data_IF_366137838466
#
_entry.id   IF_366137838466
#
_cell.length_a   1.000
_cell.length_b   1.000
_cell.length_c   1.000
_cell.angle_alpha   90.00
_cell.angle_beta   90.00
_cell.angle_gamma   90.00
#
_symmetry.space_group_name_H-M   'P 1'
#
loop_
_entity.id
_entity.type
_entity.pdbx_description
1 polymer ?
#
# COMPACT_ATOMS: atom_id res chain seq x y z
N UNK A 1 -31.15 17.68 9.71
CA UNK A 1 -30.14 18.10 9.45
C UNK A 1 -28.73 16.80 9.39
N UNK A 2 -28.40 16.28 10.00
CA UNK A 2 -28.22 15.12 10.28
C UNK A 2 -28.08 13.98 9.87
N UNK A 3 -29.05 13.49 9.37
CA UNK A 3 -29.57 12.58 8.20
C UNK A 3 -29.17 13.06 6.96
N UNK A 4 -29.56 14.13 6.41
CA UNK A 4 -29.73 14.58 5.33
C UNK A 4 -27.85 14.91 5.03
N UNK A 5 -27.41 15.37 5.83
CA UNK A 5 -25.85 15.26 5.50
C UNK A 5 -25.47 13.77 5.44
N UNK A 6 -25.63 12.99 5.81
CA UNK A 6 -24.91 11.64 6.47
C UNK A 6 -25.37 10.80 4.78
N UNK A 7 -26.93 10.99 4.46
CA UNK A 7 -27.27 10.52 3.24
C UNK A 7 -26.13 11.02 1.93
N UNK A 8 -26.10 12.75 2.08
CA UNK A 8 -25.34 13.25 0.96
C UNK A 8 -23.59 12.63 0.99
N UNK A 9 -23.25 12.55 2.38
CA UNK A 9 -22.22 12.32 2.50
C UNK A 9 -21.76 10.89 1.97
N UNK A 10 -23.06 10.01 2.54
CA UNK A 10 -22.62 8.59 1.78
C UNK A 10 -22.69 8.68 0.33
N UNK A 11 -23.61 9.41 -0.77
CA UNK A 11 -23.78 9.21 -1.83
C UNK A 11 -22.41 10.21 -2.07
N UNK A 12 -21.48 10.37 -2.26
CA UNK A 12 -20.58 11.21 -2.51
C UNK A 12 -19.07 9.96 -2.22
N UNK A 13 -19.69 9.55 -0.82
CA UNK A 13 -18.48 8.32 -0.54
C UNK A 13 -18.17 7.09 -1.50
N UNK A 14 -19.68 6.57 -1.84
CA UNK A 14 -20.08 6.07 -2.62
C UNK A 14 -19.58 6.39 -4.46
N UNK A 15 -20.17 7.41 -4.98
CA UNK A 15 -19.54 7.93 -6.23
C UNK A 15 -18.11 8.36 -6.44
N UNK A 16 -17.79 8.69 -5.33
CA UNK A 16 -15.86 8.38 -4.83
C UNK A 16 -15.50 7.09 -5.83
N UNK A 17 -15.87 6.50 -4.62
CA UNK A 17 -15.55 4.82 -5.33
C UNK A 17 -15.95 4.30 -6.65
N UNK A 18 -17.36 5.20 -6.64
CA UNK A 18 -17.42 4.59 -8.20
C UNK A 18 -16.65 5.09 -9.80
N UNK A 19 -16.51 6.29 -9.19
CA UNK A 19 -15.39 7.35 -9.94
C UNK A 19 -14.03 6.53 -9.75
N UNK A 20 -13.49 6.17 -8.85
CA UNK A 20 -12.56 5.86 -8.84
C UNK A 20 -12.59 4.36 -9.28
N UNK A 21 -14.03 3.67 -9.73
CA UNK A 21 -13.77 2.03 -9.74
C UNK A 21 -14.09 2.27 -11.69
N UNK A 22 -14.98 3.65 -12.11
CA UNK A 22 -15.08 3.81 -13.77
C UNK A 22 -13.94 4.31 -14.20
N UNK A 23 -13.13 5.00 -13.25
CA UNK A 23 -11.72 5.40 -13.99
C UNK A 23 -10.59 4.44 -13.95
N UNK A 24 -11.40 3.12 -13.60
CA UNK A 24 -10.49 2.12 -13.85
C UNK A 24 -10.41 1.37 -14.99
N UNK A 25 -11.59 1.85 -16.33
CA UNK A 25 -11.21 0.84 -17.25
C UNK A 25 -10.98 2.02 -18.55
N UNK A 26 -9.94 3.01 -18.32
CA UNK A 26 -9.78 3.72 -19.40
C UNK A 26 -8.47 4.15 -18.29
N UNK A 27 -7.30 3.84 -19.41
CA UNK A 27 -5.55 4.05 -19.16
C UNK A 27 -5.03 3.21 -18.46
N UNK A 28 -4.53 2.33 -19.21
CA UNK A 28 -2.98 1.73 -18.79
C UNK A 28 -2.60 1.63 -17.38
N UNK A 29 -2.58 0.58 -17.31
CA UNK A 29 -1.97 -0.08 -15.42
C UNK A 29 -1.16 0.61 -15.16
N UNK A 30 -1.34 1.90 -14.63
CA UNK A 30 -0.85 3.14 -13.85
C UNK A 30 -0.02 2.20 -12.94
N UNK A 31 1.35 1.91 -12.73
CA UNK A 31 2.06 1.56 -12.02
C UNK A 31 2.51 1.49 -10.68
N UNK A 32 1.89 0.62 -9.41
CA UNK A 32 1.05 1.05 -8.13
C UNK A 32 2.50 2.26 -7.60
N UNK A 33 3.71 2.06 -8.26
CA UNK A 33 4.42 3.08 -7.34
C UNK A 33 4.86 4.25 -8.31
N UNK A 34 4.42 4.70 -9.64
CA UNK A 34 3.84 6.36 -9.51
C UNK A 34 3.41 7.29 -8.81
N UNK A 35 2.97 6.72 -7.49
CA UNK A 35 2.33 7.66 -6.46
C UNK A 35 3.10 7.57 -5.18
N UNK A 36 4.17 6.75 -5.36
CA UNK A 36 5.08 6.39 -4.30
C UNK A 36 6.68 7.23 -4.52
N UNK A 37 6.97 8.14 -3.43
CA UNK A 37 8.36 8.74 -3.30
C UNK A 37 8.99 7.41 -3.49
N UNK A 38 10.48 7.79 -4.05
CA UNK A 38 11.68 7.27 -3.77
C UNK A 38 11.98 6.37 -2.77
N UNK A 39 11.89 7.25 -1.60
CA UNK A 39 11.83 6.20 -0.44
C UNK A 39 11.10 5.36 0.24
N UNK A 40 10.08 5.39 -0.41
CA UNK A 40 8.50 4.38 -0.02
C UNK A 40 8.63 3.73 -0.88
N UNK A 41 9.01 3.78 -2.38
CA UNK A 41 9.07 2.78 -3.06
C UNK A 41 10.42 1.83 -2.57
N UNK A 42 11.68 2.11 -2.11
CA UNK A 42 12.36 1.11 -1.54
C UNK A 42 12.46 0.31 -0.72
N UNK A 43 11.26 0.92 0.07
CA UNK A 43 10.25 0.37 1.36
C UNK A 43 9.53 -0.72 0.68
N UNK A 44 9.09 -0.61 -0.45
CA UNK A 44 7.82 -1.23 -1.02
C UNK A 44 8.40 -2.60 -2.20
N UNK A 45 9.34 -2.44 -2.48
CA UNK A 45 10.33 -3.22 -3.49
C UNK A 45 10.41 -4.25 -2.11
N UNK A 46 11.31 -4.17 -0.99
CA UNK A 46 11.61 -4.82 -0.01
C UNK A 46 10.48 -5.82 0.31
N UNK A 47 9.39 -5.17 0.64
CA UNK A 47 7.84 -5.83 0.85
C UNK A 47 7.78 -7.06 -0.64
N UNK A 48 7.38 -6.78 -1.53
CA UNK A 48 7.28 -7.08 -2.54
C UNK A 48 8.47 -8.64 -2.88
N UNK A 49 9.58 -8.56 -2.15
CA UNK A 49 10.23 -9.81 -2.25
C UNK A 49 10.39 -10.69 -0.60
N UNK A 50 9.59 -9.95 0.15
CA UNK A 50 9.47 -10.43 1.35
C UNK A 50 8.47 -11.21 1.80
N UNK A 51 7.32 -10.50 0.75
CA UNK A 51 5.65 -10.65 1.17
C UNK A 51 5.35 -10.28 2.52
N UNK A 52 5.69 -10.89 3.70
CA UNK A 52 5.31 -10.44 4.84
C UNK A 52 6.68 -10.25 5.92
N UNK A 53 6.87 -9.61 6.59
CA UNK A 53 8.41 -8.88 7.34
C UNK A 53 7.72 -7.76 8.61
N UNK A 54 8.85 -7.79 9.46
CA UNK A 54 8.64 -6.89 10.61
C UNK A 54 9.75 -5.39 9.62
N UNK A 55 9.79 -4.66 10.73
CA UNK A 55 10.69 -3.39 10.24
C UNK A 55 12.02 -4.09 10.39
N UNK A 56 12.66 -4.96 11.12
CA UNK A 56 13.94 -5.42 11.87
C UNK A 56 14.34 -6.01 9.91
N UNK A 57 13.58 -6.96 9.39
CA UNK A 57 13.62 -7.82 8.17
C UNK A 57 14.08 -6.73 7.11
N UNK A 58 13.03 -5.69 7.32
CA UNK A 58 12.93 -4.89 5.70
C UNK A 58 14.34 -3.79 6.04
N UNK A 59 14.73 -3.80 7.14
CA UNK A 59 15.72 -2.84 7.07
C UNK A 59 16.88 -3.70 6.67
N UNK A 60 16.93 -4.86 6.69
CA UNK A 60 18.29 -5.69 6.41
C UNK A 60 18.44 -5.63 4.58
N UNK A 61 16.95 -5.61 4.15
CA UNK A 61 16.87 -5.51 2.62
C UNK A 61 17.68 -4.17 2.41
N UNK A 62 17.11 -3.19 2.81
CA UNK A 62 16.88 -1.70 1.97
C UNK A 62 18.35 -0.22 3.02
N UNK A 63 18.76 -1.71 3.80
CA UNK A 63 20.15 -0.49 4.40
C UNK A 63 19.85 0.61 5.19
N UNK A 64 18.18 0.61 5.40
CA UNK A 64 18.06 2.06 6.34
C UNK A 64 17.92 1.40 7.90
N UNK A 65 17.90 2.59 8.91
CA UNK A 65 17.85 2.23 10.31
C UNK A 65 16.55 1.50 10.44
N UNK A 66 16.11 0.29 10.95
CA UNK A 66 14.74 -0.08 11.49
C UNK A 66 13.48 0.98 11.79
N UNK A 67 14.16 2.29 12.78
CA UNK A 67 13.36 3.26 12.87
C UNK A 67 12.45 3.68 11.42
N UNK A 68 13.31 4.15 10.62
CA UNK A 68 13.56 4.59 9.46
C UNK A 68 12.31 3.61 8.29
N UNK A 69 12.44 2.32 8.22
CA UNK A 69 11.74 1.82 7.82
C UNK A 69 10.26 1.13 8.93
N UNK A 70 10.35 1.17 9.57
CA UNK A 70 9.24 1.69 10.17
C UNK A 70 8.45 2.51 10.47
N UNK A 71 9.04 4.09 9.86
CA UNK A 71 8.36 4.84 9.46
C UNK A 71 7.27 4.79 7.83
N UNK A 72 7.96 3.97 6.84
CA UNK A 72 7.87 4.01 5.80
C UNK A 72 6.81 3.13 5.53
N UNK A 73 6.87 1.49 6.51
CA UNK A 73 5.69 0.91 6.27
C UNK A 73 4.49 1.15 6.98
N UNK A 74 4.66 2.12 7.96
CA UNK A 74 3.73 2.58 8.12
C UNK A 74 2.68 3.80 7.49
N UNK A 75 3.49 4.70 6.51
CA UNK A 75 2.77 5.11 5.07
C UNK A 75 2.28 4.62 4.15
N UNK A 76 2.82 3.38 3.94
CA UNK A 76 2.44 2.57 2.83
C UNK A 76 1.12 2.06 3.07
N UNK A 77 0.86 1.38 4.58
CA UNK A 77 -0.51 0.66 5.35
C UNK A 77 -1.29 1.72 5.25
N UNK A 78 -0.87 3.04 5.83
CA UNK A 78 -2.04 3.97 5.34
C UNK A 78 -2.40 4.93 3.74
N UNK A 79 -1.28 4.62 3.27
CA UNK A 79 -1.46 4.61 1.46
C UNK A 79 -2.64 3.56 1.42
N UNK A 80 -2.76 2.34 1.52
CA UNK A 80 -3.39 0.66 1.52
C UNK A 80 -2.61 0.36 0.18
N UNK A 81 -1.12 0.09 0.65
CA UNK A 81 0.18 -0.53 -0.14
C UNK A 81 0.63 -2.39 0.52
N UNK A 82 -0.34 -1.65 1.87
CA UNK A 82 0.47 -3.07 2.82
C UNK A 82 -0.82 -2.86 4.08
N UNK A 83 -0.81 -3.69 4.14
CA UNK A 83 -1.80 -4.54 5.73
C UNK A 83 -0.59 -5.01 6.60
N UNK A 84 -1.06 -4.34 7.98
CA UNK A 84 -0.60 -4.83 9.51
C UNK A 84 -1.25 -5.92 10.41
N UNK A 85 -0.97 -6.51 10.69
CA UNK A 85 -1.67 -7.25 11.87
C UNK A 85 -0.24 -7.31 13.15
N UNK A 86 -0.89 -7.62 14.39
CA UNK A 86 -0.02 -7.97 15.26
C UNK A 86 0.13 -9.31 16.24
N UNK A 87 1.66 -9.73 15.77
CA UNK A 87 1.75 -11.01 16.53
C UNK A 87 2.69 -10.63 18.07
N UNK A 88 1.66 -10.90 18.57
CA UNK A 88 2.17 -10.22 20.33
C UNK A 88 2.93 -8.94 20.63
N UNK A 89 3.49 -8.91 20.68
CA UNK A 89 4.65 -7.35 21.14
C UNK A 89 4.98 -7.36 19.64
N UNK A 90 5.02 -7.91 18.38
CA UNK A 90 5.15 -7.23 17.16
C UNK A 90 4.53 -7.46 16.29
N UNK A 91 5.00 -5.81 15.74
CA UNK A 91 3.97 -5.07 14.60
C UNK A 91 4.63 -6.48 13.16
N UNK A 92 3.69 -7.07 12.23
CA UNK A 92 4.08 -7.37 11.05
C UNK A 92 3.52 -6.87 10.31
N UNK A 93 4.36 -6.70 8.75
CA UNK A 93 3.48 -5.72 7.91
C UNK A 93 3.27 -7.21 6.58
N UNK A 94 2.39 -7.27 5.78
CA UNK A 94 2.03 -8.17 4.44
C UNK A 94 1.47 -7.56 3.44
N UNK A 95 1.84 -7.60 2.20
CA UNK A 95 1.70 -7.35 1.11
C UNK A 95 0.46 -8.16 0.88
N UNK A 96 -1.10 -6.89 0.11
CA UNK A 96 -2.51 -7.60 -0.15
C UNK A 96 -2.43 -8.41 -1.26
N UNK A 97 -3.05 -9.42 -1.47
CA UNK A 97 -3.22 -10.60 -2.79
C UNK A 97 -3.13 -10.07 -4.06
N UNK A 98 -3.63 -8.60 -4.01
CA UNK A 98 -3.74 -7.87 -5.11
C UNK A 98 -2.50 -7.35 -5.93
N UNK A 99 -1.35 -7.52 -4.76
CA UNK A 99 0.68 -6.88 -5.07
C UNK A 99 1.02 -8.03 -5.10
N UNK A 100 0.77 -9.34 -4.73
CA UNK A 100 1.43 -10.40 -4.92
C UNK A 100 1.39 -11.21 -6.11
N UNK A 101 0.15 -11.02 -7.10
CA UNK A 101 0.96 -11.13 -8.43
C UNK A 101 1.42 -9.88 -9.30
N UNK A 102 2.55 -9.59 -9.33
CA UNK A 102 2.97 -8.82 -10.14
C UNK A 102 2.81 -9.04 -12.00
N UNK A 103 2.50 -7.76 -12.83
CA UNK A 103 2.23 -8.43 -13.94
C UNK A 103 3.62 -8.60 -14.44
N UNK A 104 4.25 -9.73 -15.69
CA UNK A 104 5.15 -10.37 -16.11
C UNK A 104 6.15 -9.20 -16.29
N UNK A 105 5.62 -8.12 -16.69
CA UNK A 105 7.09 -7.05 -16.91
C UNK A 105 7.74 -6.23 -16.22
N UNK A 106 7.35 -7.17 -14.82
CA UNK A 106 8.58 -6.74 -13.28
C UNK A 106 9.21 -8.07 -13.17
N UNK A 107 9.30 -9.16 -13.68
CA UNK A 107 10.03 -10.31 -13.62
C UNK A 107 11.37 -9.64 -14.53
N UNK A 108 11.59 -8.65 -15.19
CA UNK A 108 12.73 -8.22 -16.27
C UNK A 108 13.60 -7.19 -15.57
N UNK A 109 13.15 -6.65 -14.24
CA UNK A 109 13.73 -5.59 -14.47
C UNK A 109 14.90 -5.72 -12.72
#
# INVERSE_FOLDING_TARGET
AREILNSILGKYFDRIELLEYEGRKSETLTHPLAKLSDYERKTFEAMLKLKKADASQVSKITKRARAVESHYLNILVRKGYLEEERLGRRKIFRLPEKFQELPESYKEM
#
